data_IF_546388854169
#
_entry.id   IF_546388854169
#
_cell.length_a   1.000
_cell.length_b   1.000
_cell.length_c   1.000
_cell.angle_alpha   90.00
_cell.angle_beta   90.00
_cell.angle_gamma   90.00
#
_symmetry.space_group_name_H-M   'P 1'
#
loop_
_entity.id
_entity.type
_entity.pdbx_description
1 polymer ?
#
# COMPACT_ATOMS: atom_id res chain seq x y z
N UNK A 1 7.60 15.39 -8.79
CA UNK A 1 6.83 14.38 -8.83
C UNK A 1 6.07 15.19 -9.91
N UNK A 2 5.81 14.64 -11.00
CA UNK A 2 4.79 15.10 -12.05
C UNK A 2 3.23 14.83 -12.37
N UNK A 3 2.48 15.90 -12.52
CA UNK A 3 0.70 15.55 -12.34
C UNK A 3 0.34 14.09 -12.53
N UNK A 4 1.18 13.38 -13.44
CA UNK A 4 1.07 11.85 -14.26
C UNK A 4 1.26 11.56 -13.50
N UNK A 5 2.05 11.40 -12.50
CA UNK A 5 2.84 9.96 -11.44
C UNK A 5 1.59 10.81 -10.25
N UNK A 6 1.25 11.88 -9.61
CA UNK A 6 0.23 11.87 -8.51
C UNK A 6 -1.68 11.29 -9.23
N UNK A 7 -1.40 11.58 -10.60
CA UNK A 7 -3.16 10.47 -10.74
C UNK A 7 -2.76 9.25 -10.90
N UNK A 8 -1.96 8.92 -11.25
CA UNK A 8 -1.00 7.18 -11.37
C UNK A 8 -1.59 6.63 -9.37
N UNK A 9 -0.65 7.70 -8.69
CA UNK A 9 -0.88 7.50 -7.49
C UNK A 9 -2.41 7.00 -6.85
N UNK A 10 -2.51 8.66 -6.81
CA UNK A 10 -4.05 8.15 -6.43
C UNK A 10 -5.09 7.11 -7.18
N UNK A 11 -4.91 7.00 -8.40
CA UNK A 11 -5.55 5.75 -8.78
C UNK A 11 -5.55 4.03 -8.17
N UNK A 12 -3.63 4.49 -7.82
CA UNK A 12 -3.47 3.19 -7.55
C UNK A 12 -4.09 2.79 -6.07
N UNK A 13 -3.90 4.03 -5.15
CA UNK A 13 -4.40 3.56 -3.37
C UNK A 13 -5.71 3.45 -3.64
N UNK A 14 -6.49 3.99 -4.61
CA UNK A 14 -8.13 3.42 -4.65
C UNK A 14 -8.12 2.37 -5.18
N UNK A 15 -7.68 2.06 -6.18
CA UNK A 15 -7.86 1.06 -6.85
C UNK A 15 -7.49 -0.53 -5.81
N UNK A 16 -6.19 -0.48 -5.20
CA UNK A 16 -5.58 -1.51 -4.38
C UNK A 16 -6.67 -1.71 -3.27
N UNK A 17 -7.21 -0.41 -2.41
CA UNK A 17 -7.87 -0.74 -1.49
C UNK A 17 -9.13 -1.30 -1.42
N UNK A 18 -9.40 -1.24 -2.22
CA UNK A 18 -11.12 -2.07 -3.00
C UNK A 18 -11.22 -3.44 -3.88
N UNK A 19 -9.60 -3.71 -3.81
CA UNK A 19 -9.36 -5.12 -4.08
C UNK A 19 -8.93 -5.61 -3.08
N UNK A 20 -7.53 -5.44 -2.33
CA UNK A 20 -8.19 -5.48 -0.39
C UNK A 20 -9.64 -6.07 -0.27
N UNK A 21 -9.89 -5.09 -0.15
CA UNK A 21 -11.29 -5.27 0.63
C UNK A 21 -12.35 -6.21 -0.31
N UNK A 22 -12.62 -6.33 -1.89
CA UNK A 22 -13.18 -7.31 -2.35
C UNK A 22 -12.81 -8.26 -2.78
N UNK A 23 -11.54 -8.61 -3.07
CA UNK A 23 -11.16 -9.62 -3.64
C UNK A 23 -10.23 -10.61 -2.99
N UNK A 24 -9.44 -10.13 -1.90
CA UNK A 24 -8.70 -10.84 -1.07
C UNK A 24 -9.14 -11.50 0.51
N UNK A 25 -9.11 -12.69 0.70
CA UNK A 25 -10.12 -13.33 1.55
C UNK A 25 -8.44 -13.33 2.67
N UNK A 26 -8.81 -14.09 3.67
CA UNK A 26 -8.32 -13.91 4.65
C UNK A 26 -7.27 -12.82 5.41
N UNK A 27 -7.78 -11.38 4.68
CA UNK A 27 -7.40 -10.54 6.01
C UNK A 27 -7.87 -10.30 7.58
N UNK A 28 -7.36 -9.76 8.19
CA UNK A 28 -7.70 -9.37 9.75
C UNK A 28 -7.36 -8.67 10.09
N UNK A 29 -8.42 -7.65 10.92
CA UNK A 29 -8.33 -6.89 11.46
C UNK A 29 -8.51 -5.43 10.27
N UNK A 30 -8.08 -4.16 10.26
CA UNK A 30 -8.55 -3.06 9.85
C UNK A 30 -7.38 -2.85 8.59
N UNK A 31 -7.30 -3.25 7.93
CA UNK A 31 -5.94 -2.70 6.81
C UNK A 31 -6.24 -1.19 6.13
N UNK A 32 -5.31 -0.61 5.88
CA UNK A 32 -4.95 0.93 5.62
C UNK A 32 -4.30 1.45 4.85
N UNK A 33 -4.16 1.61 3.90
CA UNK A 33 -3.47 2.10 2.60
C UNK A 33 -2.74 3.07 2.83
N UNK A 34 -1.58 3.74 3.31
CA UNK A 34 -1.20 5.02 3.92
C UNK A 34 -0.49 5.58 2.82
N UNK A 35 0.04 5.35 1.83
CA UNK A 35 0.83 6.11 0.60
C UNK A 35 0.90 4.58 -0.39
N UNK A 36 1.25 5.18 -1.93
CA UNK A 36 1.94 4.74 -2.41
C UNK A 36 2.65 5.33 -3.39
N UNK A 37 3.96 4.99 -3.77
CA UNK A 37 5.03 5.62 -4.04
C UNK A 37 5.55 5.04 -5.64
N UNK A 38 5.24 5.79 -6.54
CA UNK A 38 5.56 5.03 -7.74
C UNK A 38 6.52 5.42 -8.71
N UNK A 39 7.32 4.78 -9.43
CA UNK A 39 8.57 5.06 -9.78
C UNK A 39 8.39 6.00 -10.98
N UNK A 40 9.79 6.82 -11.39
CA UNK A 40 9.05 8.06 -12.31
C UNK A 40 8.55 6.97 -14.09
N UNK A 41 8.91 5.97 -13.87
CA UNK A 41 9.07 5.41 -15.54
C UNK A 41 7.23 4.68 -15.35
N UNK A 42 6.55 4.36 -13.93
CA UNK A 42 5.67 3.78 -13.60
C UNK A 42 5.81 2.48 -13.89
N UNK A 43 6.89 1.80 -13.96
CA UNK A 43 7.30 0.53 -13.57
C UNK A 43 7.22 -0.42 -12.02
N UNK A 44 7.30 0.62 -11.09
CA UNK A 44 7.27 0.03 -9.88
C UNK A 44 6.39 0.98 -8.78
N UNK A 45 5.73 0.07 -8.66
CA UNK A 45 4.88 0.84 -7.52
C UNK A 45 5.23 0.56 -5.88
N UNK A 46 5.69 1.16 -5.32
CA UNK A 46 5.48 0.81 -3.69
C UNK A 46 4.16 0.83 -2.33
N UNK A 47 4.15 0.42 -1.79
CA UNK A 47 2.69 0.33 -1.81
C UNK A 47 2.46 0.31 0.31
N UNK A 48 2.61 0.98 1.02
CA UNK A 48 2.87 1.26 2.36
C UNK A 48 1.32 1.14 3.03
N UNK A 49 1.45 0.68 3.74
CA UNK A 49 0.23 -0.38 4.57
C UNK A 49 0.13 -0.20 6.01
N UNK A 50 -0.51 -0.24 6.54
CA UNK A 50 -0.76 -0.88 8.54
C UNK A 50 -2.42 -1.48 8.60
N UNK A 51 -2.34 -2.44 9.74
CA UNK A 51 -3.10 -2.87 9.67
C UNK A 51 -3.51 -2.74 11.42
N UNK A 52 -4.83 -2.42 11.73
CA UNK A 52 -5.52 -1.95 13.20
C UNK A 52 -5.43 -3.64 13.36
N UNK A 53 -5.30 -4.27 15.19
CA UNK A 53 -5.63 -5.32 15.10
C UNK A 53 -4.39 -5.90 16.05
N UNK A 54 -4.88 -7.07 16.52
CA UNK A 54 -3.94 -8.05 17.69
C UNK A 54 -2.40 -8.11 17.00
N UNK A 55 -1.30 -8.81 17.69
CA UNK A 55 -0.10 -9.14 16.58
C UNK A 55 -0.47 -10.07 15.89
N UNK A 56 -1.34 -10.80 16.19
CA UNK A 56 -1.43 -12.39 15.47
C UNK A 56 -2.43 -11.83 13.89
N UNK A 57 -3.48 -11.23 14.20
CA UNK A 57 -3.93 -10.63 13.28
C UNK A 57 -2.84 -9.73 12.14
N UNK A 58 -2.31 -9.07 12.47
CA UNK A 58 -0.91 -8.32 11.59
C UNK A 58 -0.17 -9.02 11.27
N UNK A 59 0.07 -10.23 11.77
CA UNK A 59 1.13 -11.29 11.11
C UNK A 59 0.38 -11.62 10.32
N UNK A 60 -0.68 -12.45 10.08
CA UNK A 60 -2.12 -13.14 9.44
C UNK A 60 -2.08 -12.54 7.99
N UNK A 61 -2.34 -11.21 8.13
CA UNK A 61 -2.83 -10.35 6.84
C UNK A 61 -1.56 -9.89 6.51
N UNK A 62 -0.28 -9.84 7.14
CA UNK A 62 1.16 -9.41 6.19
C UNK A 62 1.18 -10.47 5.14
N UNK A 63 1.13 -11.85 5.98
CA UNK A 63 1.52 -12.47 5.41
C UNK A 63 0.61 -12.96 4.14
N UNK A 64 -0.57 -12.77 3.93
CA UNK A 64 -1.90 -13.00 3.23
C UNK A 64 -1.38 -11.85 2.29
N UNK A 65 -1.46 -10.95 2.62
CA UNK A 65 -1.01 -9.87 1.33
C UNK A 65 0.45 -9.75 0.64
N UNK A 66 1.17 -10.49 0.99
CA UNK A 66 2.66 -10.99 0.27
C UNK A 66 1.82 -12.52 -0.91
N UNK A 67 1.53 -13.24 0.16
CA UNK A 67 0.83 -14.09 -0.79
C UNK A 67 -0.03 -14.01 -2.24
N UNK A 68 -1.00 -12.55 -1.67
CA UNK A 68 -1.61 -12.55 -2.82
C UNK A 68 -1.59 -11.37 -3.71
N UNK A 69 -0.07 -10.58 -3.27
CA UNK A 69 0.84 -10.30 -4.53
C UNK A 69 0.02 -10.29 -6.06
N UNK A 70 0.41 -11.17 -6.61
CA UNK A 70 0.34 -11.40 -7.80
C UNK A 70 -1.11 -11.21 -8.20
N UNK A 71 -2.19 -11.67 -7.43
CA UNK A 71 -3.62 -11.48 -7.39
C UNK A 71 -3.95 -10.26 -7.81
N UNK A 72 -3.39 -9.54 -6.45
CA UNK A 72 -3.99 -8.22 -6.60
C UNK A 72 -3.18 -7.30 -7.63
N UNK A 73 -2.18 -7.85 -8.29
CA UNK A 73 -1.15 -7.00 -9.56
C UNK A 73 -2.00 -7.12 -10.55
N UNK A 74 -2.61 -8.43 -10.47
CA UNK A 74 -3.53 -8.78 -11.60
C UNK A 74 -4.69 -7.98 -11.87
N UNK A 75 -5.48 -7.90 -10.45
CA UNK A 75 -6.69 -7.31 -10.61
C UNK A 75 -6.96 -5.55 -10.67
N UNK A 76 -5.26 -5.00 -10.41
CA UNK A 76 -5.11 -3.70 -10.67
C UNK A 76 -5.02 -3.81 -11.97
N UNK A 77 -4.28 -4.47 -13.13
CA UNK A 77 -4.26 -4.62 -14.27
C UNK A 77 -5.60 -4.37 -15.33
N UNK A 78 -6.49 -4.91 -14.62
CA UNK A 78 -7.63 -5.10 -15.23
C UNK A 78 -8.78 -3.49 -15.00
N UNK A 79 -8.38 -3.02 -13.83
CA UNK A 79 -9.10 -1.73 -13.38
C UNK A 79 -8.88 -0.77 -13.99
N UNK A 80 -6.96 -0.40 -13.99
CA UNK A 80 -6.02 0.78 -14.30
C UNK A 80 -5.52 0.57 -15.67
N UNK A 81 -6.08 2.10 -16.06
CA UNK A 81 -5.39 1.91 -17.69
C UNK A 81 -4.23 2.15 -17.86
N UNK A 82 -3.51 1.70 -17.52
CA UNK A 82 -1.83 1.86 -17.88
C UNK A 82 -1.62 0.94 -18.81
N UNK A 83 -0.36 1.81 -19.29
CA UNK A 83 0.06 0.63 -20.35
C UNK A 83 0.78 -0.47 -20.25
N UNK A 84 1.29 -0.55 -18.92
CA UNK A 84 2.12 -1.89 -18.18
C UNK A 84 1.65 -1.19 -16.68
N UNK A 85 0.91 -2.64 -16.32
CA UNK A 85 0.96 -2.82 -14.88
C UNK A 85 2.04 -2.56 -13.91
N UNK A 86 2.65 -1.44 -12.95
CA UNK A 86 3.38 -1.71 -12.20
C UNK A 86 3.44 -3.40 -11.20
N UNK A 87 5.34 -3.21 -11.08
CA UNK A 87 5.35 -4.34 -10.48
C UNK A 87 5.25 -3.62 -8.83
N UNK A 88 4.03 -4.69 -7.71
CA UNK A 88 3.84 -4.00 -6.43
C UNK A 88 4.90 -4.60 -5.27
N UNK A 89 4.78 -3.95 -4.68
CA UNK A 89 5.56 -4.37 -3.22
C UNK A 89 5.55 -3.77 -2.08
N UNK A 90 4.48 -4.28 -1.16
CA UNK A 90 3.51 -4.04 0.09
C UNK A 90 4.64 -3.88 1.18
N UNK A 91 4.96 -3.00 1.87
CA UNK A 91 5.35 -1.99 3.52
C UNK A 91 4.75 -1.78 4.14
N UNK A 92 4.91 -3.14 5.28
CA UNK A 92 3.58 -2.72 6.38
C UNK A 92 4.52 -1.79 7.23
N UNK A 93 3.80 -0.90 7.53
CA UNK A 93 4.48 -0.08 8.81
C UNK A 93 3.37 0.04 10.24
N UNK A 94 4.00 0.30 11.16
CA UNK A 94 3.18 0.01 12.70
C UNK A 94 2.25 1.22 12.92
N UNK A 95 2.53 2.70 12.24
CA UNK A 95 2.75 3.88 12.73
C UNK A 95 1.21 4.06 13.06
N UNK A 96 0.28 3.64 12.64
CA UNK A 96 -1.29 3.89 13.11
C UNK A 96 -1.57 3.21 14.43
N UNK A 97 -0.70 2.26 14.89
CA UNK A 97 -0.66 1.40 16.06
C UNK A 97 -0.19 2.93 17.20
N UNK A 98 0.98 3.91 16.77
CA UNK A 98 1.50 4.06 17.58
C UNK A 98 1.02 5.51 17.80
N UNK A 99 -0.17 6.20 17.27
CA UNK A 99 -0.69 7.65 17.30
C UNK A 99 0.63 8.19 17.26
N UNK A 100 0.77 8.88 18.02
CA UNK A 100 2.01 10.45 17.93
C UNK A 100 2.51 10.38 17.03
N UNK A 101 2.91 8.80 17.47
CA UNK A 101 4.56 8.48 16.76
C UNK A 101 4.39 8.03 15.44
N UNK A 102 3.04 8.89 14.69
CA UNK A 102 3.26 8.89 13.26
C UNK A 102 3.73 10.19 12.74
N UNK A 103 3.57 11.18 13.68
CA UNK A 103 3.64 12.87 13.20
C UNK A 103 5.34 12.69 13.49
N UNK A 104 5.87 12.13 14.22
CA UNK A 104 7.46 12.15 14.48
C UNK A 104 8.14 11.23 13.59
N UNK A 105 7.44 9.92 13.28
CA UNK A 105 7.97 9.53 11.85
C UNK A 105 8.12 10.29 10.78
N UNK A 106 7.00 10.98 10.79
CA UNK A 106 6.92 11.86 9.03
C UNK A 106 7.93 13.12 9.30
N UNK A 107 7.63 13.88 10.10
CA UNK A 107 8.73 14.76 10.87
C UNK A 107 10.25 14.11 10.39
N UNK A 108 10.59 13.75 11.32
CA UNK A 108 12.07 13.00 11.01
C UNK A 108 12.40 12.31 9.25
N UNK A 109 11.57 11.73 8.52
CA UNK A 109 11.68 11.75 6.97
C UNK A 109 11.55 12.97 6.49
N UNK A 110 10.93 13.78 6.28
CA UNK A 110 10.93 15.08 5.98
C UNK A 110 12.15 16.20 6.56
N UNK A 111 12.65 15.41 7.02
CA UNK A 111 13.75 16.12 7.69
C UNK A 111 15.04 15.82 7.58
N UNK A 112 14.95 14.56 6.71
CA UNK A 112 15.74 13.65 6.57
C UNK A 112 17.00 13.13 7.68
N UNK A 113 16.23 13.27 8.97
CA UNK A 113 17.12 12.88 9.86
C UNK A 113 16.67 11.13 10.18
N UNK A 114 16.27 9.89 8.99
CA UNK A 114 16.39 8.79 9.06
C UNK A 114 16.91 8.14 8.81
#
# INVERSE_FOLDING_TARGET
MTLRNERVRKELMRDISDILRKEIRGLSGVVSILDVEVSHDNSFAKVIYSVLGSPEQIEKTKETIEKSTPKIRYEVGKQIRLRLTPELKFVYTDSLEKGSKVSELIDKISRGEV
#
